data_IF_878442447485
#
_entry.id   IF_878442447485
#
_cell.length_a   1.000
_cell.length_b   1.000
_cell.length_c   1.000
_cell.angle_alpha   90.00
_cell.angle_beta   90.00
_cell.angle_gamma   90.00
#
_symmetry.space_group_name_H-M   'P 1'
#
loop_
_entity.id
_entity.type
_entity.pdbx_description
1 polymer ?
#
# COMPACT_ATOMS: atom_id res chain seq x y z
N UNK A 1 -6.76 18.82 -16.84
CA UNK A 1 -7.49 18.34 -15.81
C UNK A 1 -6.02 17.42 -15.23
N UNK A 2 -4.99 18.52 -14.26
CA UNK A 2 -3.89 17.21 -13.83
C UNK A 2 -4.98 15.73 -13.37
N UNK A 3 -4.39 14.45 -13.96
CA UNK A 3 -4.93 13.17 -13.46
C UNK A 3 -4.16 12.88 -12.15
N UNK A 4 -4.66 12.99 -10.91
CA UNK A 4 -3.77 12.11 -9.98
C UNK A 4 -3.73 10.74 -10.09
N UNK A 5 -4.42 9.66 -10.75
CA UNK A 5 -4.19 8.28 -10.93
C UNK A 5 -2.79 7.19 -10.81
N UNK A 6 -2.08 8.09 -11.77
CA UNK A 6 -0.26 7.81 -11.22
C UNK A 6 -0.08 7.47 -10.35
N UNK A 7 -0.84 8.63 -9.28
CA UNK A 7 0.05 9.15 -7.60
C UNK A 7 -0.87 8.06 -7.02
N UNK A 8 -2.30 7.52 -7.18
CA UNK A 8 -3.02 7.21 -6.28
C UNK A 8 -2.52 5.66 -6.66
N UNK A 9 -2.21 5.58 -8.22
CA UNK A 9 -1.89 4.14 -8.52
C UNK A 9 -0.30 3.24 -7.56
N UNK A 10 0.55 4.60 -7.96
CA UNK A 10 1.81 4.16 -6.65
C UNK A 10 1.89 4.05 -5.34
N UNK A 11 0.89 4.87 -4.86
CA UNK A 11 0.16 5.13 -3.27
C UNK A 11 0.15 3.20 -3.15
N UNK A 12 -1.17 2.23 -3.76
CA UNK A 12 -1.73 1.51 -4.16
C UNK A 12 -0.82 -0.20 -3.66
N UNK A 13 0.71 0.05 -4.93
CA UNK A 13 1.68 -0.72 -4.67
C UNK A 13 1.96 -0.84 -3.48
N UNK A 14 2.52 0.49 -2.93
CA UNK A 14 3.13 0.63 -1.78
C UNK A 14 2.81 -0.19 -0.90
N UNK A 15 1.23 0.42 -0.54
CA UNK A 15 0.11 0.07 0.52
C UNK A 15 0.03 -2.30 0.40
N UNK A 16 0.16 -2.26 -0.64
CA UNK A 16 0.51 -3.68 -0.98
C UNK A 16 1.72 -4.53 -0.55
N UNK A 17 3.17 -3.55 -0.99
CA UNK A 17 4.55 -4.20 -0.51
C UNK A 17 4.61 -3.78 1.33
N UNK A 18 4.11 -2.71 2.26
CA UNK A 18 3.58 -2.72 3.14
C UNK A 18 2.40 -3.65 3.47
N UNK A 19 1.42 -4.34 3.10
CA UNK A 19 0.94 -5.37 4.13
C UNK A 19 1.77 -6.75 3.50
N UNK A 20 2.57 -6.98 2.85
CA UNK A 20 3.62 -8.15 2.55
C UNK A 20 4.50 -7.73 4.05
N UNK A 21 5.18 -7.11 3.88
CA UNK A 21 6.12 -6.72 4.93
C UNK A 21 5.70 -7.21 6.41
N UNK A 22 4.13 -6.54 7.03
CA UNK A 22 3.67 -7.27 8.15
C UNK A 22 3.33 -8.20 8.18
N UNK A 23 4.18 -9.47 7.37
CA UNK A 23 3.70 -10.97 7.45
C UNK A 23 5.31 -11.05 8.02
N UNK A 24 6.42 -10.18 8.35
CA UNK A 24 7.41 -10.54 9.21
C UNK A 24 7.13 -10.39 10.48
N UNK A 25 6.77 -9.36 11.24
CA UNK A 25 6.11 -8.99 12.35
C UNK A 25 5.11 -9.88 12.95
N UNK A 26 4.68 -10.39 12.26
CA UNK A 26 3.24 -11.57 12.46
C UNK A 26 4.14 -12.62 13.10
N UNK A 27 4.95 -13.61 12.06
CA UNK A 27 5.90 -14.74 11.95
C UNK A 27 7.12 -14.02 13.46
N UNK A 28 7.43 -12.79 13.68
CA UNK A 28 8.31 -12.93 14.93
C UNK A 28 7.19 -12.81 16.08
N UNK A 29 5.41 -12.88 16.44
CA UNK A 29 4.68 -12.79 17.10
C UNK A 29 4.65 -14.33 17.37
N UNK A 30 4.42 -15.11 16.47
CA UNK A 30 4.16 -16.63 16.07
C UNK A 30 5.58 -17.08 17.14
N UNK A 31 6.38 -16.73 16.71
CA UNK A 31 7.39 -17.41 17.54
C UNK A 31 7.78 -16.67 19.22
N UNK A 32 7.25 -15.78 19.59
CA UNK A 32 7.33 -14.97 20.75
C UNK A 32 5.54 -15.91 21.77
N UNK A 33 4.87 -16.82 21.16
CA UNK A 33 3.63 -17.41 21.29
C UNK A 33 2.61 -16.26 22.06
N UNK A 34 3.16 -14.85 21.19
CA UNK A 34 2.07 -13.72 21.71
C UNK A 34 0.62 -14.42 20.50
N UNK A 35 -0.91 -13.87 21.46
CA UNK A 35 -1.72 -14.33 21.11
C UNK A 35 -2.78 -13.15 20.25
N UNK A 36 -1.85 -12.38 19.47
CA UNK A 36 -2.25 -11.06 18.72
C UNK A 36 -2.27 -11.28 17.45
N UNK A 37 -3.31 -11.18 16.93
CA UNK A 37 -3.74 -11.27 15.52
C UNK A 37 -3.50 -9.95 14.58
N UNK A 38 -3.21 -8.42 16.06
CA UNK A 38 -3.40 -7.36 14.74
C UNK A 38 -2.61 -7.18 13.40
N UNK A 39 -1.17 -7.78 13.13
CA UNK A 39 -0.30 -7.80 12.14
C UNK A 39 -1.20 -8.22 11.47
N UNK A 40 -2.01 -9.70 11.82
CA UNK A 40 -2.26 -10.24 10.52
C UNK A 40 -3.61 -9.63 9.65
N UNK A 41 -4.51 -9.42 10.62
CA UNK A 41 -6.11 -8.35 10.43
C UNK A 41 -5.39 -6.74 9.85
N UNK A 42 -4.39 -6.40 9.96
CA UNK A 42 -3.77 -4.86 9.52
C UNK A 42 -2.96 -5.08 8.52
N UNK A 43 -2.67 -6.24 8.12
CA UNK A 43 -2.04 -6.56 6.55
C UNK A 43 -3.24 -6.77 5.67
N UNK A 44 -4.23 -7.64 6.27
CA UNK A 44 -5.29 -7.62 5.30
C UNK A 44 -6.06 -6.79 4.82
N UNK A 45 -6.68 -5.98 6.05
CA UNK A 45 -7.12 -4.07 5.38
C UNK A 45 -5.87 -3.62 5.02
N UNK A 46 -5.10 -3.61 4.73
CA UNK A 46 -3.77 -2.83 4.03
C UNK A 46 -3.38 -2.96 2.99
N UNK A 47 -3.59 -4.70 2.62
CA UNK A 47 -3.22 -5.17 1.70
C UNK A 47 -4.94 -5.12 0.58
N UNK A 48 -5.56 -5.32 0.92
CA UNK A 48 -7.20 -5.04 0.68
C UNK A 48 -6.99 -3.53 -0.19
N UNK A 49 -6.92 -2.67 0.90
CA UNK A 49 -7.29 -1.18 0.16
C UNK A 49 -5.99 -0.93 -0.68
N UNK A 50 -4.99 -1.45 -0.57
CA UNK A 50 -3.87 -1.06 -1.68
C UNK A 50 -4.02 -1.72 -2.97
N UNK A 51 -4.78 -2.90 -2.99
CA UNK A 51 -5.60 -3.67 -4.28
C UNK A 51 -5.99 -2.84 -4.76
N UNK A 52 -7.28 -2.29 -4.21
CA UNK A 52 -8.27 -1.52 -4.63
C UNK A 52 -8.49 -0.27 -5.46
N UNK A 53 -7.13 0.43 -4.56
CA UNK A 53 -6.33 1.16 -5.46
C UNK A 53 -5.72 1.08 -6.52
N UNK A 54 -4.93 0.41 -6.69
CA UNK A 54 -4.24 -0.23 -8.05
C UNK A 54 -5.43 -0.31 -8.99
N UNK A 55 -6.68 -0.99 -8.77
CA UNK A 55 -7.66 -1.61 -9.64
C UNK A 55 -8.54 -0.19 -10.07
N UNK A 56 -8.66 0.63 -9.12
CA UNK A 56 -9.41 1.73 -9.33
C UNK A 56 -8.84 2.70 -10.18
N UNK A 57 -7.14 2.92 -10.00
CA UNK A 57 -6.62 3.87 -10.70
C UNK A 57 -5.22 3.58 -11.56
N UNK A 58 -5.74 1.85 -12.48
CA UNK A 58 -5.50 1.90 -13.51
C UNK A 58 -4.96 2.73 -14.56
N UNK A 59 -4.20 3.05 -14.65
CA UNK A 59 -3.77 4.13 -15.92
C UNK A 59 -2.34 3.90 -16.91
N UNK A 60 -2.57 3.91 -18.07
CA UNK A 60 -1.94 3.31 -19.25
C UNK A 60 -0.43 3.83 -19.52
N UNK A 61 -0.78 5.43 -18.89
CA UNK A 61 0.09 6.14 -19.49
C UNK A 61 1.00 6.91 -18.10
N UNK A 62 1.72 6.30 -17.42
CA UNK A 62 2.60 6.16 -16.04
C UNK A 62 3.92 6.59 -16.24
N UNK A 63 3.42 8.38 -16.59
CA UNK A 63 4.58 9.16 -16.19
C UNK A 63 3.82 10.07 -14.93
N UNK A 64 4.74 10.22 -13.84
CA UNK A 64 4.61 10.88 -13.24
C UNK A 64 5.28 12.65 -13.53
N UNK A 65 4.40 13.61 -12.93
CA UNK A 65 5.24 14.84 -13.21
C UNK A 65 5.84 15.42 -11.48
N UNK A 66 6.52 16.51 -11.63
CA UNK A 66 7.55 16.89 -10.23
C UNK A 66 6.32 17.09 -9.43
N UNK A 67 4.67 17.70 -9.53
CA UNK A 67 3.79 17.76 -8.50
C UNK A 67 3.29 17.46 -8.22
N UNK A 68 3.55 15.41 -8.80
CA UNK A 68 3.26 14.31 -8.49
C UNK A 68 3.67 13.75 -7.71
N UNK A 69 4.97 13.89 -7.77
CA UNK A 69 5.80 13.07 -7.23
C UNK A 69 6.39 13.55 -5.63
N UNK A 70 5.60 15.11 -6.00
CA UNK A 70 5.60 15.55 -4.03
C UNK A 70 4.27 15.40 -3.82
N UNK A 71 3.20 15.12 -4.00
CA UNK A 71 1.84 14.55 -3.54
C UNK A 71 2.09 13.29 -3.45
N UNK A 72 2.68 12.15 -4.33
CA UNK A 72 3.30 11.03 -3.82
C UNK A 72 3.95 10.83 -2.16
N UNK A 73 5.21 11.73 -1.94
CA UNK A 73 5.48 11.20 -0.92
C UNK A 73 5.33 11.73 0.17
N UNK A 74 4.83 12.84 0.25
CA UNK A 74 3.52 13.67 1.29
C UNK A 74 2.32 12.34 1.99
N UNK A 75 2.05 11.73 0.76
CA UNK A 75 0.62 11.11 1.08
C UNK A 75 1.05 9.58 1.13
N UNK A 76 2.82 8.69 0.88
CA UNK A 76 3.02 7.48 1.26
C UNK A 76 3.84 7.91 2.64
#
# INVERSE_FOLDING_TARGET
MNNNKTVFFAIGVLLVILGAFMLIPFFVQFIYDEKNNTFLLSASVTTFVGILLILTNLEENRKLNLQQAFLLTTLS
#
